data_IF_905914323122
#
_entry.id   IF_905914323122
#
_cell.length_a   1.000
_cell.length_b   1.000
_cell.length_c   1.000
_cell.angle_alpha   90.00
_cell.angle_beta   90.00
_cell.angle_gamma   90.00
#
_symmetry.space_group_name_H-M   'P 1'
#
loop_
_entity.id
_entity.type
_entity.pdbx_description
1 polymer ?
#
# COMPACT_ATOMS: atom_id res chain seq x y z
N UNK A 1 -14.01 14.56 11.64
CA UNK A 1 -13.79 13.95 10.49
C UNK A 1 -13.25 13.13 10.85
N UNK A 2 -13.03 11.77 9.67
CA UNK A 2 -12.62 11.04 10.03
C UNK A 2 -11.25 10.65 9.25
N UNK A 3 -10.13 10.73 10.18
CA UNK A 3 -8.81 10.60 10.03
C UNK A 3 -8.62 9.38 9.55
N UNK A 4 -9.00 8.02 10.04
CA UNK A 4 -8.58 7.06 9.61
C UNK A 4 -9.81 6.18 9.33
N UNK A 5 -9.49 4.66 8.43
CA UNK A 5 -9.93 4.03 8.39
C UNK A 5 -9.73 3.01 8.44
N UNK A 6 -10.31 2.02 9.25
CA UNK A 6 -9.24 0.66 9.84
C UNK A 6 -10.61 -0.66 9.41
N UNK A 7 -11.03 -1.33 8.50
CA UNK A 7 -11.78 -2.37 8.49
C UNK A 7 -10.93 -3.67 8.36
N UNK A 8 -9.76 -3.72 8.79
CA UNK A 8 -8.71 -4.62 8.98
C UNK A 8 -9.26 -5.47 9.85
N UNK A 9 -8.53 -7.05 9.36
CA UNK A 9 -8.98 -8.23 10.70
C UNK A 9 -9.15 -9.43 9.41
N UNK A 10 -8.77 -10.58 10.20
CA UNK A 10 -8.71 -12.04 9.79
C UNK A 10 -10.64 -12.50 9.73
N UNK A 11 -10.76 -12.71 8.79
CA UNK A 11 -12.78 -12.61 8.18
C UNK A 11 -13.19 -11.96 7.95
N UNK A 12 -12.63 -10.37 7.39
CA UNK A 12 -12.95 -9.34 6.69
C UNK A 12 -13.92 -9.41 6.06
N UNK A 13 -15.45 -9.83 5.64
CA UNK A 13 -16.26 -10.22 4.93
C UNK A 13 -16.84 -8.58 4.34
N UNK A 14 -16.41 -7.50 4.36
CA UNK A 14 -16.27 -6.32 3.61
C UNK A 14 -15.85 -6.58 1.99
N UNK A 15 -16.97 -6.14 1.25
CA UNK A 15 -16.37 -6.10 -0.54
C UNK A 15 -16.85 -4.76 -0.81
N UNK A 16 -16.61 -4.60 -2.02
CA UNK A 16 -16.35 -3.35 -2.54
C UNK A 16 -14.90 -2.81 -3.24
N UNK A 17 -15.32 -1.74 -3.55
CA UNK A 17 -14.14 -1.06 -4.49
C UNK A 17 -12.97 -0.32 -3.59
N UNK A 18 -11.60 -0.39 -3.91
CA UNK A 18 -10.89 0.97 -2.72
C UNK A 18 -10.90 2.07 -3.65
N UNK A 19 -11.38 2.25 -4.57
CA UNK A 19 -11.96 3.48 -5.66
C UNK A 19 -13.38 4.46 -5.31
N UNK A 20 -13.98 3.77 -3.85
CA UNK A 20 -15.46 4.02 -2.91
C UNK A 20 -14.32 4.84 -2.02
N UNK A 21 -13.48 4.73 -1.85
CA UNK A 21 -12.54 5.47 -0.71
C UNK A 21 -11.75 6.61 -1.33
N UNK A 22 -11.44 7.08 -2.48
CA UNK A 22 -10.29 7.76 -3.02
C UNK A 22 -11.14 9.14 -3.06
N UNK A 23 -12.56 9.35 -2.48
CA UNK A 23 -13.30 11.06 -2.28
C UNK A 23 -12.39 11.51 -0.70
N UNK A 24 -12.43 10.39 0.20
CA UNK A 24 -12.31 10.36 1.46
C UNK A 24 -10.79 11.11 1.73
N UNK A 25 -10.67 12.52 1.35
CA UNK A 25 -9.73 13.22 1.20
C UNK A 25 -8.75 14.11 2.32
N UNK A 26 -9.84 13.60 3.81
CA UNK A 26 -9.59 13.49 5.26
C UNK A 26 -8.60 12.36 5.57
N UNK A 27 -8.55 11.22 5.11
CA UNK A 27 -7.83 10.66 5.09
C UNK A 27 -6.15 10.26 5.41
N UNK A 28 -5.95 9.95 6.66
CA UNK A 28 -4.07 10.13 7.25
C UNK A 28 -4.09 8.63 7.11
N UNK A 29 -4.46 7.22 7.57
CA UNK A 29 -4.58 6.13 7.88
C UNK A 29 -5.41 5.20 7.71
N UNK A 30 -5.04 4.19 6.52
CA UNK A 30 -5.84 3.59 5.78
C UNK A 30 -5.62 1.89 6.23
N UNK A 31 -6.29 1.21 7.02
CA UNK A 31 -5.73 -0.09 6.92
C UNK A 31 -7.17 -1.14 6.48
N UNK A 32 -7.22 -1.47 5.35
CA UNK A 32 -8.10 -3.05 4.87
C UNK A 32 -7.33 -3.88 5.21
N UNK A 33 -6.41 -4.00 5.94
CA UNK A 33 -5.64 -5.81 5.82
C UNK A 33 -6.64 -6.85 5.84
N UNK A 34 -6.07 -7.73 5.93
CA UNK A 34 -7.09 -9.23 5.66
C UNK A 34 -8.56 -8.97 4.77
N UNK A 35 -8.58 -7.60 4.14
CA UNK A 35 -10.35 -7.68 3.49
C UNK A 35 -9.57 -8.51 2.28
N UNK A 36 -10.51 -10.09 2.07
CA UNK A 36 -9.63 -10.45 0.87
C UNK A 36 -10.53 -10.02 -0.05
N UNK A 37 -11.67 -9.67 0.13
CA UNK A 37 -12.89 -9.30 -1.07
C UNK A 37 -12.87 -7.64 -1.66
N UNK A 38 -12.27 -6.98 -0.83
CA UNK A 38 -12.14 -5.62 -1.14
C UNK A 38 -11.32 -5.47 -2.96
N UNK A 39 -11.54 -5.32 -3.75
CA UNK A 39 -11.09 -4.87 -5.10
C UNK A 39 -10.59 -3.46 -5.77
N UNK A 40 -9.75 -3.63 -6.91
CA UNK A 40 -9.56 -2.23 -7.19
C UNK A 40 -7.95 -2.14 -7.84
N UNK A 41 -7.60 -0.99 -8.47
CA UNK A 41 -6.14 -0.40 -8.19
C UNK A 41 -5.81 0.39 -7.74
N UNK A 42 -4.58 -0.04 -6.78
CA UNK A 42 -3.75 0.79 -5.77
C UNK A 42 -3.49 1.77 -6.48
N UNK A 43 -3.72 2.48 -7.96
CA UNK A 43 -3.72 3.66 -8.13
C UNK A 43 -4.84 4.69 -7.77
N UNK A 44 -5.71 4.21 -7.46
CA UNK A 44 -7.26 5.04 -6.94
C UNK A 44 -6.47 5.72 -5.45
N UNK A 45 -6.48 5.21 -4.97
CA UNK A 45 -5.88 5.74 -3.34
C UNK A 45 -4.41 6.85 -3.85
N UNK A 46 -3.75 6.63 -4.99
CA UNK A 46 -2.95 7.98 -5.14
C UNK A 46 -2.82 9.00 -5.50
N UNK A 47 -4.26 9.36 -5.08
CA UNK A 47 -4.92 11.07 -4.80
C UNK A 47 -4.86 11.49 -3.38
N UNK A 48 -5.04 10.90 -2.31
CA UNK A 48 -5.38 11.09 -1.10
C UNK A 48 -3.95 11.75 -0.55
N UNK A 49 -4.43 13.36 -0.60
CA UNK A 49 -3.48 14.01 -0.20
C UNK A 49 -2.72 13.77 1.07
N UNK A 50 -3.35 13.13 2.56
CA UNK A 50 -3.20 13.32 3.84
C UNK A 50 -2.82 11.81 4.04
N UNK A 51 -2.90 10.92 3.23
CA UNK A 51 -2.39 9.84 3.93
C UNK A 51 -1.12 9.36 3.83
N UNK A 52 -0.93 9.19 5.09
CA UNK A 52 0.39 9.06 5.55
C UNK A 52 0.66 7.51 6.02
N UNK A 53 -0.19 6.37 6.14
CA UNK A 53 -0.01 4.69 6.39
C UNK A 53 -0.94 4.16 5.65
N UNK A 54 -0.64 3.37 4.76
CA UNK A 54 -1.40 2.49 3.86
C UNK A 54 -1.34 0.83 4.25
N UNK A 55 -2.21 0.29 4.26
CA UNK A 55 -2.07 -0.78 4.84
C UNK A 55 -3.20 -2.12 3.69
N UNK A 56 -2.66 -2.69 3.21
CA UNK A 56 -3.33 -3.36 2.16
C UNK A 56 -2.70 -5.07 2.01
N UNK A 57 -2.00 -5.13 3.01
CA UNK A 57 -1.65 -6.77 3.70
C UNK A 57 -2.98 -7.98 3.01
N UNK A 58 -2.85 -9.27 2.81
CA UNK A 58 -4.16 -9.84 2.83
C UNK A 58 -5.11 -9.50 2.01
N UNK A 59 -4.92 -8.21 1.05
CA UNK A 59 -5.88 -7.66 0.08
C UNK A 59 -5.75 -8.52 -1.20
N UNK A 60 -6.09 -9.92 -1.41
CA UNK A 60 -6.07 -10.74 -2.41
C UNK A 60 -6.67 -10.70 -3.44
N UNK A 61 -7.67 -9.11 -3.72
CA UNK A 61 -8.51 -8.68 -4.91
C UNK A 61 -7.84 -7.25 -5.30
N UNK A 62 -6.66 -6.72 -4.51
CA UNK A 62 -5.89 -5.28 -4.98
C UNK A 62 -5.51 -5.30 -5.83
N UNK A 63 -4.52 -4.96 -7.14
CA UNK A 63 -3.86 -5.24 -7.85
C UNK A 63 -3.21 -3.46 -8.37
N UNK A 64 -2.26 -3.80 -9.70
CA UNK A 64 -2.04 -2.12 -9.87
C UNK A 64 -0.77 -2.07 -10.07
N UNK A 65 0.10 -1.30 -10.43
CA UNK A 65 1.45 -0.77 -10.16
C UNK A 65 1.25 0.19 -10.02
N UNK A 66 2.58 0.87 -9.38
CA UNK A 66 3.05 2.28 -8.22
C UNK A 66 4.44 2.82 -9.45
N UNK A 67 4.50 1.83 -10.47
CA UNK A 67 5.31 2.92 -11.63
C UNK A 67 4.05 4.56 -12.35
N UNK A 68 4.97 5.03 -12.61
CA UNK A 68 4.55 6.44 -12.37
C UNK A 68 3.62 7.00 -11.32
N UNK A 69 3.63 6.42 -9.80
CA UNK A 69 2.42 7.24 -9.05
C UNK A 69 3.59 7.89 -7.91
N UNK A 70 4.53 7.90 -7.83
CA UNK A 70 5.78 8.75 -7.31
C UNK A 70 5.12 9.98 -6.72
N UNK A 71 4.52 10.86 -7.36
CA UNK A 71 4.03 11.97 -7.07
C UNK A 71 2.56 11.63 -6.49
N UNK A 72 1.80 10.98 -6.24
CA UNK A 72 0.20 10.29 -6.03
C UNK A 72 0.38 10.59 -4.98
N UNK A 73 1.21 10.28 -4.02
CA UNK A 73 1.22 9.66 -2.49
C UNK A 73 2.19 10.65 -1.93
N UNK A 74 1.65 12.30 -1.89
CA UNK A 74 2.30 13.23 -1.15
C UNK A 74 2.91 13.37 0.23
N UNK A 75 2.02 12.68 0.81
CA UNK A 75 2.05 12.53 2.78
C UNK A 75 2.70 11.22 3.05
N UNK A 76 2.91 9.99 1.97
CA UNK A 76 3.19 8.42 2.24
C UNK A 76 4.21 8.47 3.31
N UNK A 77 4.31 8.04 4.83
CA UNK A 77 5.32 7.54 4.98
C UNK A 77 5.44 6.09 5.11
N UNK A 78 4.74 5.26 5.63
CA UNK A 78 3.99 3.73 5.10
C UNK A 78 3.24 3.37 4.37
N UNK A 79 3.85 2.13 3.52
CA UNK A 79 3.25 1.48 2.39
C UNK A 79 3.12 0.09 3.27
N UNK A 80 2.10 -0.71 3.60
CA UNK A 80 2.28 -2.25 2.99
C UNK A 80 1.20 -3.21 2.21
N UNK A 81 2.11 -3.46 1.45
CA UNK A 81 0.91 -4.59 0.23
C UNK A 81 1.79 -6.09 0.22
N UNK A 82 0.65 -6.32 -0.72
CA UNK A 82 0.99 -7.91 -1.38
C UNK A 82 1.85 -7.74 -2.00
N UNK A 83 2.60 -8.83 -2.55
CA UNK A 83 3.81 -9.53 -3.25
C UNK A 83 3.26 -8.78 -5.27
N UNK A 84 2.23 -8.61 -5.09
CA UNK A 84 1.09 -8.53 -6.41
C UNK A 84 1.12 -7.60 -6.95
N UNK A 85 1.37 -6.34 -6.30
CA UNK A 85 1.21 -4.76 -6.46
C UNK A 85 3.25 -5.07 -7.60
N UNK A 86 3.26 -4.34 -8.40
CA UNK A 86 4.23 -4.08 -9.06
C UNK A 86 4.83 -2.66 -9.03
N UNK A 87 5.95 -2.76 -9.57
CA UNK A 87 7.21 -1.32 -9.40
C UNK A 87 7.05 -0.59 -8.19
N UNK A 88 7.17 -1.70 -7.28
CA UNK A 88 7.42 -1.20 -6.41
C UNK A 88 9.15 -0.62 -6.13
N UNK A 89 9.90 -1.25 -6.73
CA UNK A 89 11.57 -0.89 -7.19
C UNK A 89 11.33 0.73 -6.82
N UNK A 90 11.05 1.11 -8.35
CA UNK A 90 10.92 2.37 -8.99
C UNK A 90 10.35 3.75 -8.04
N UNK A 91 9.04 2.85 -7.19
CA UNK A 91 8.58 3.41 -6.00
C UNK A 91 9.36 3.43 -4.80
N UNK A 92 10.55 2.60 -4.69
CA UNK A 92 10.94 2.84 -3.56
C UNK A 92 12.57 4.01 -3.60
N UNK A 93 12.84 3.90 -5.05
CA UNK A 93 14.09 4.76 -5.15
C UNK A 93 13.35 6.14 -5.30
N UNK A 94 11.89 6.37 -5.69
CA UNK A 94 11.81 7.46 -6.10
C UNK A 94 11.33 8.09 -4.82
N UNK A 95 10.57 7.39 -3.72
CA UNK A 95 10.16 7.64 -2.54
C UNK A 95 11.19 7.23 -1.28
N UNK A 96 12.34 7.59 -0.92
CA UNK A 96 13.38 7.19 -0.43
C UNK A 96 12.65 7.30 1.04
N UNK A 97 11.76 8.25 1.49
CA UNK A 97 11.29 8.94 3.04
C UNK A 97 10.18 7.60 3.23
N UNK A 98 9.48 6.86 2.28
CA UNK A 98 8.31 6.24 2.49
C UNK A 98 9.15 4.16 2.92
N UNK A 99 8.60 3.86 3.85
CA UNK A 99 8.84 2.99 4.63
C UNK A 99 7.93 1.94 3.62
N UNK A 100 8.33 0.83 3.03
CA UNK A 100 7.27 -0.04 2.54
C UNK A 100 7.32 -1.32 2.67
N UNK A 101 6.68 -2.01 3.21
CA UNK A 101 6.83 -3.79 3.39
C UNK A 101 5.77 -3.96 2.08
N UNK A 102 6.47 -5.25 1.61
CA UNK A 102 6.21 -6.22 0.59
C UNK A 102 5.49 -7.52 1.25
N UNK A 103 4.44 -7.85 0.97
CA UNK A 103 3.82 -9.23 2.09
C UNK A 103 4.29 -10.12 1.01
N UNK A 104 4.70 -11.25 1.43
CA UNK A 104 5.27 -12.89 0.53
C UNK A 104 6.52 -12.03 0.14
N UNK A 105 7.12 -11.13 0.44
CA UNK A 105 8.69 -10.84 -0.33
C UNK A 105 8.41 -10.17 -1.79
N UNK A 106 9.86 -10.14 -2.24
CA UNK A 106 9.92 -9.30 -3.94
C UNK A 106 9.88 -10.46 -4.83
N UNK A 107 9.24 -11.87 -4.33
CA UNK A 107 8.83 -12.76 -5.30
C UNK A 107 9.95 -13.37 -6.26
N UNK A 108 9.41 -12.74 -8.29
CA UNK A 108 10.22 -13.00 -9.07
C UNK A 108 11.01 -11.41 -9.52
N UNK A 109 10.42 -10.66 -8.70
CA UNK A 109 11.66 -9.54 -8.71
C UNK A 109 12.85 -9.59 -7.84
N UNK A 110 14.09 -8.72 -8.35
CA UNK A 110 15.14 -9.30 -8.03
C UNK A 110 15.33 -8.73 -6.54
N UNK A 111 16.13 -9.54 -5.75
CA UNK A 111 16.57 -9.25 -4.30
C UNK A 111 16.75 -7.54 -4.37
N UNK A 112 16.07 -6.77 -3.93
CA UNK A 112 16.67 -5.34 -3.46
C UNK A 112 17.88 -5.24 -2.96
N UNK A 113 18.54 -4.07 -3.42
CA UNK A 113 19.93 -3.82 -3.27
C UNK A 113 20.11 -3.18 -1.57
N UNK A 114 21.19 -3.20 -1.01
CA UNK A 114 21.49 -2.72 0.07
C UNK A 114 21.06 -1.66 0.50
N UNK A 115 21.13 -0.76 -0.08
CA UNK A 115 20.81 0.59 -0.32
C UNK A 115 19.38 0.77 -0.31
N UNK A 116 18.55 -0.08 -0.78
CA UNK A 116 17.19 -0.27 -0.94
C UNK A 116 16.60 -0.76 0.29
N UNK A 117 17.01 -1.94 0.79
CA UNK A 117 16.80 -2.54 1.75
C UNK A 117 16.71 -1.62 3.51
N UNK A 118 17.10 -0.37 3.44
CA UNK A 118 17.32 0.36 4.60
C UNK A 118 16.03 0.82 5.12
N UNK A 119 15.25 1.22 3.88
CA UNK A 119 13.72 1.40 3.99
C UNK A 119 12.62 0.09 3.90
N UNK A 120 12.96 -0.68 4.11
CA UNK A 120 12.45 -1.78 4.27
C UNK A 120 12.22 -2.61 5.74
N UNK A 121 11.24 -2.74 6.39
CA UNK A 121 11.16 -3.44 7.55
C UNK A 121 11.75 -5.01 7.24
N UNK A 122 12.39 -5.22 8.79
CA UNK A 122 13.24 -6.85 8.47
C UNK A 122 11.82 -7.73 8.69
N UNK A 123 11.48 -8.28 7.75
CA UNK A 123 10.54 -9.47 7.96
C UNK A 123 10.73 -9.80 9.85
N UNK A 124 9.38 -9.80 10.40
CA UNK A 124 9.10 -10.28 11.49
C UNK A 124 9.19 -11.99 11.38
N UNK A 125 10.48 -12.43 12.59
CA UNK A 125 10.34 -13.69 12.36
C UNK A 125 9.31 -15.15 12.34
#
# INVERSE_FOLDING_TARGET
KMTSLTLGGWGCKIDGSIRDISNLEALENIDLSGCTNINGDIRDLSRLPKVKTLNLQNCLQIEGSLLNCFTGYPSLEKLMIEKRITGVREFIVARRECEVNLRGGWGSEPAPTPAEEKFMRPKSR
#
